data_IF_269013192934
#
_entry.id   IF_269013192934
#
_cell.length_a   1.000
_cell.length_b   1.000
_cell.length_c   1.000
_cell.angle_alpha   90.00
_cell.angle_beta   90.00
_cell.angle_gamma   90.00
#
_symmetry.space_group_name_H-M   'P 1'
#
loop_
_entity.id
_entity.type
_entity.pdbx_description
1 polymer ?
#
# COMPACT_ATOMS: atom_id res chain seq x y z
N UNK A 1 -11.75 -9.77 -11.45
CA UNK A 1 -10.03 -9.52 -11.04
C UNK A 1 -9.87 -11.18 -10.93
N UNK A 2 -10.17 -12.48 -10.67
CA UNK A 2 -10.22 -13.44 -9.61
C UNK A 2 -9.32 -14.55 -11.28
N UNK A 3 -9.32 -14.41 -12.14
CA UNK A 3 -9.26 -15.20 -12.88
C UNK A 3 -7.49 -15.20 -13.55
N UNK A 4 -7.07 -14.05 -13.25
CA UNK A 4 -5.44 -14.05 -13.89
C UNK A 4 -4.45 -14.67 -12.86
N UNK A 5 -4.97 -14.36 -11.84
CA UNK A 5 -4.38 -14.52 -10.03
C UNK A 5 -4.46 -16.12 -10.37
N UNK A 6 -5.40 -16.75 -10.16
CA UNK A 6 -6.21 -17.77 -10.20
C UNK A 6 -5.04 -18.57 -11.50
N UNK A 7 -5.40 -18.12 -12.97
CA UNK A 7 -4.58 -18.63 -13.89
C UNK A 7 -2.86 -18.91 -14.03
N UNK A 8 -2.36 -17.86 -12.96
CA UNK A 8 -1.07 -18.22 -13.13
C UNK A 8 -1.17 -18.69 -12.00
N UNK A 9 -1.76 -19.36 -10.74
CA UNK A 9 -1.08 -20.86 -10.12
C UNK A 9 -1.46 -22.31 -11.04
N UNK A 10 -2.45 -22.24 -11.82
CA UNK A 10 -2.60 -23.70 -12.18
C UNK A 10 -1.70 -23.71 -14.16
N UNK A 11 -1.69 -22.85 -14.75
CA UNK A 11 -0.97 -22.98 -16.12
C UNK A 11 0.69 -22.16 -15.82
N UNK A 12 1.43 -22.04 -14.75
CA UNK A 12 3.33 -22.06 -14.74
C UNK A 12 3.65 -23.09 -15.59
N UNK A 13 4.63 -22.39 -16.35
CA UNK A 13 5.79 -23.05 -16.56
C UNK A 13 6.63 -22.58 -15.42
N UNK A 14 7.51 -23.99 -15.37
CA UNK A 14 8.39 -24.24 -13.73
C UNK A 14 9.28 -23.04 -13.21
N UNK A 15 9.50 -22.09 -14.41
CA UNK A 15 10.66 -20.94 -14.35
C UNK A 15 9.86 -19.63 -14.06
N UNK A 16 8.47 -19.62 -14.26
CA UNK A 16 7.84 -18.26 -13.97
C UNK A 16 7.37 -17.87 -12.43
N UNK A 17 7.96 -17.00 -11.61
CA UNK A 17 7.69 -16.74 -10.44
C UNK A 17 7.39 -15.11 -10.00
N UNK A 18 6.31 -15.60 -9.14
CA UNK A 18 6.15 -14.01 -8.87
C UNK A 18 7.04 -13.11 -8.20
N UNK A 19 7.11 -11.75 -8.19
CA UNK A 19 7.68 -11.10 -8.08
C UNK A 19 6.82 -9.75 -7.09
N UNK A 20 7.36 -10.10 -5.47
CA UNK A 20 6.46 -9.18 -4.33
C UNK A 20 6.95 -7.53 -4.21
N UNK A 21 6.56 -6.54 -4.85
CA UNK A 21 7.28 -4.95 -4.66
C UNK A 21 5.90 -4.16 -3.75
N UNK A 22 6.96 -3.71 -3.42
CA UNK A 22 6.57 -2.43 -1.88
C UNK A 22 6.99 -1.07 -2.65
N UNK A 23 6.21 -0.44 -2.37
CA UNK A 23 6.43 1.06 -2.69
C UNK A 23 5.88 2.22 -1.67
N UNK A 24 6.84 2.89 -1.42
CA UNK A 24 6.71 3.47 0.26
C UNK A 24 6.84 5.18 -0.27
N UNK A 25 5.97 6.31 -0.12
CA UNK A 25 5.90 7.08 -0.26
C UNK A 25 5.43 8.46 1.05
N UNK A 26 5.41 9.49 0.81
CA UNK A 26 5.47 10.57 1.43
C UNK A 26 5.69 12.01 0.40
N UNK A 27 4.77 12.73 0.59
CA UNK A 27 5.81 14.29 0.22
C UNK A 27 6.55 15.30 1.16
N UNK A 28 6.92 14.65 2.38
CA UNK A 28 7.93 15.07 3.31
C UNK A 28 9.12 13.75 3.51
N UNK A 29 8.57 13.10 2.17
CA UNK A 29 10.17 12.15 2.61
C UNK A 29 10.83 12.47 1.30
N UNK A 30 12.33 12.16 1.35
CA UNK A 30 13.14 12.80 0.68
C UNK A 30 12.96 11.64 -0.79
N UNK A 31 12.91 10.78 -0.63
CA UNK A 31 12.89 9.82 -2.00
C UNK A 31 11.52 8.73 -1.54
N UNK A 32 11.24 8.23 -2.57
CA UNK A 32 10.36 7.52 -3.06
C UNK A 32 11.06 6.16 -2.17
N UNK A 33 10.68 4.84 -2.12
CA UNK A 33 11.22 4.08 -1.53
C UNK A 33 10.63 2.75 -2.15
N UNK A 34 11.41 2.07 -3.02
CA UNK A 34 10.54 0.78 -4.06
C UNK A 34 11.52 -0.31 -3.55
N UNK A 35 10.94 -1.21 -3.38
CA UNK A 35 11.43 -2.67 -2.80
C UNK A 35 11.09 -3.82 -3.31
N UNK A 36 11.77 -4.63 -3.97
CA UNK A 36 11.26 -5.85 -4.28
C UNK A 36 11.86 -7.29 -3.58
N UNK A 37 11.16 -8.19 -2.80
CA UNK A 37 11.56 -9.04 -1.96
C UNK A 37 12.65 -10.20 -2.42
N UNK A 38 12.60 -10.53 -4.21
CA UNK A 38 12.82 -11.80 -3.86
C UNK A 38 13.74 -11.77 -5.75
N UNK A 39 14.01 -10.65 -6.14
CA UNK A 39 15.19 -10.93 -7.31
C UNK A 39 16.10 -10.07 -6.72
N UNK A 40 17.39 -10.23 -6.53
CA UNK A 40 18.59 -10.25 -5.92
C UNK A 40 19.25 -8.69 -7.00
N UNK A 41 19.11 -9.15 -8.09
CA UNK A 41 19.47 -7.49 -8.49
C UNK A 41 18.18 -6.54 -9.07
N UNK A 42 17.38 -6.50 -8.08
CA UNK A 42 16.50 -5.31 -8.42
C UNK A 42 15.52 -5.99 -9.77
N UNK A 43 14.70 -4.65 -9.27
CA UNK A 43 14.12 -5.56 -11.19
C UNK A 43 12.87 -4.04 -11.78
N UNK A 44 12.89 -3.84 -12.76
CA UNK A 44 12.91 -2.67 -13.67
C UNK A 44 11.33 -2.91 -13.87
N UNK A 45 10.18 -2.46 -13.79
CA UNK A 45 8.43 -2.84 -13.77
C UNK A 45 7.86 -1.02 -14.03
N UNK A 46 6.93 -1.57 -14.72
CA UNK A 46 5.60 -0.33 -15.21
C UNK A 46 4.72 -0.81 -14.57
N UNK A 47 4.11 0.30 -14.13
CA UNK A 47 3.21 0.01 -12.82
C UNK A 47 1.84 0.20 -13.90
N UNK A 48 1.83 1.01 -14.96
CA UNK A 48 0.64 1.13 -16.24
C UNK A 48 1.27 0.90 -17.31
N UNK A 49 0.29 0.13 -18.74
CA UNK A 49 0.67 0.39 -19.59
C UNK A 49 1.13 1.96 -20.47
N UNK A 50 2.20 1.54 -20.91
CA UNK A 50 2.37 3.25 -20.91
C UNK A 50 3.16 4.29 -20.91
N UNK A 51 3.45 3.75 -19.28
CA UNK A 51 4.17 4.79 -18.18
C UNK A 51 5.84 4.22 -17.83
N UNK A 52 6.24 5.13 -18.14
CA UNK A 52 7.73 4.60 -17.72
C UNK A 52 8.09 3.35 -17.01
N UNK A 53 9.42 2.93 -17.02
CA UNK A 53 9.66 1.67 -16.01
C UNK A 53 10.47 2.68 -15.12
N UNK A 54 10.03 2.22 -13.69
CA UNK A 54 10.84 2.13 -12.54
C UNK A 54 11.66 0.83 -11.91
N UNK A 55 12.56 1.02 -11.69
CA UNK A 55 13.23 0.60 -10.71
C UNK A 55 13.28 0.36 -8.87
N UNK A 56 12.94 -0.88 -9.11
CA UNK A 56 12.52 -1.54 -7.44
C UNK A 56 14.03 -2.23 -6.77
N UNK A 57 14.57 -2.03 -5.55
CA UNK A 57 16.20 -2.62 -5.26
C UNK A 57 15.45 -3.49 -4.21
N UNK A 58 16.38 -4.75 -4.45
CA UNK A 58 16.28 -5.79 -3.72
C UNK A 58 16.81 -5.58 -2.15
N UNK A 59 15.55 -5.60 -1.14
CA UNK A 59 15.72 -5.87 0.19
C UNK A 59 14.91 -7.23 1.01
N UNK A 60 15.78 -7.75 1.88
CA UNK A 60 15.55 -8.84 2.43
C UNK A 60 14.34 -8.53 3.04
N UNK A 61 12.71 -9.03 2.39
CA UNK A 61 11.97 -8.26 3.30
C UNK A 61 10.96 -9.74 3.94
N UNK A 62 9.64 -9.31 4.77
CA UNK A 62 8.28 -9.74 4.58
C UNK A 62 7.25 -9.76 4.90
N UNK A 63 6.09 -10.01 4.18
CA UNK A 63 4.97 -9.61 3.39
C UNK A 63 3.98 -10.69 4.08
N UNK A 64 3.15 -10.45 4.82
CA UNK A 64 1.43 -10.53 5.27
C UNK A 64 0.70 -10.03 5.18
N UNK A 65 -0.03 -10.48 4.40
CA UNK A 65 -1.32 -9.76 4.31
C UNK A 65 -2.72 -10.14 4.92
N UNK A 66 -3.56 -9.22 5.19
CA UNK A 66 -4.67 -9.97 5.75
C UNK A 66 -6.11 -9.26 5.26
N UNK A 67 -6.41 -9.84 5.25
CA UNK A 67 -8.01 -10.34 4.29
C UNK A 67 -8.01 -10.60 3.18
N UNK A 68 -9.63 -11.04 2.85
CA UNK A 68 -9.93 -11.64 1.67
C UNK A 68 -9.05 -11.20 0.27
N UNK A 69 -9.53 -11.44 -1.00
CA UNK A 69 -8.87 -10.99 -2.03
C UNK A 69 -10.59 -10.93 -2.21
N UNK A 70 -10.73 -9.26 -2.30
CA UNK A 70 -12.13 -8.57 -2.81
C UNK A 70 -12.75 -7.93 -1.83
N UNK A 71 -12.02 -7.98 -0.19
CA UNK A 71 -12.42 -7.34 0.83
C UNK A 71 -11.85 -5.62 0.62
N UNK A 72 -12.74 -4.67 1.34
CA UNK A 72 -12.52 -3.23 1.42
C UNK A 72 -11.29 -3.16 2.71
N UNK A 73 -11.25 -4.02 3.51
CA UNK A 73 -10.50 -4.40 4.83
C UNK A 73 -9.22 -5.04 4.82
N UNK A 74 -8.44 -4.07 3.87
CA UNK A 74 -7.16 -4.73 3.49
C UNK A 74 -6.03 -4.36 4.59
N UNK A 75 -5.22 -5.32 5.18
CA UNK A 75 -3.82 -5.13 5.90
C UNK A 75 -2.84 -5.26 5.48
N UNK A 76 -1.72 -4.70 5.44
CA UNK A 76 -0.42 -5.31 5.05
C UNK A 76 0.54 -5.27 6.17
N UNK A 77 0.86 -6.07 6.28
CA UNK A 77 2.35 -6.06 7.43
C UNK A 77 3.06 -5.96 6.81
N UNK A 78 4.10 -5.57 6.87
CA UNK A 78 5.60 -5.72 5.72
C UNK A 78 6.65 -5.40 6.59
N UNK A 79 8.10 -6.10 6.86
CA UNK A 79 9.21 -5.99 7.32
C UNK A 79 10.26 -5.69 6.42
N UNK A 80 10.90 -5.01 6.34
CA UNK A 80 12.09 -4.70 5.34
C UNK A 80 13.44 -4.82 5.90
N UNK A 81 14.15 -5.07 6.06
CA UNK A 81 15.50 -5.62 6.59
C UNK A 81 16.77 -4.35 5.66
N UNK A 82 17.64 -3.32 6.07
CA UNK A 82 18.28 -2.65 5.54
C UNK A 82 17.94 -1.24 5.41
N UNK A 83 16.38 -0.70 5.82
CA UNK A 83 15.96 0.88 5.96
C UNK A 83 15.60 0.63 7.43
N UNK A 84 16.67 0.65 8.16
CA UNK A 84 16.54 0.52 9.57
C UNK A 84 17.28 1.98 10.40
N UNK A 85 18.14 2.57 9.14
CA UNK A 85 18.71 3.67 9.94
C UNK A 85 17.92 5.13 8.69
N UNK A 86 17.61 4.48 7.43
CA UNK A 86 16.59 5.84 6.56
C UNK A 86 15.21 6.64 7.30
N UNK A 87 14.76 5.48 7.37
CA UNK A 87 13.24 5.77 7.47
C UNK A 87 12.81 5.93 8.71
N UNK A 88 13.45 5.83 9.97
CA UNK A 88 13.27 6.62 11.35
C UNK A 88 13.46 8.13 10.87
N UNK A 89 14.32 8.61 10.15
CA UNK A 89 14.69 9.97 9.99
C UNK A 89 13.59 10.42 9.09
N UNK A 90 13.45 9.56 7.71
CA UNK A 90 12.28 9.99 7.19
C UNK A 90 10.73 10.62 7.25
N UNK A 91 10.30 9.17 8.95
CA UNK A 91 9.19 9.97 9.85
C UNK A 91 8.93 10.71 10.47
N UNK A 92 10.69 10.98 10.97
CA UNK A 92 10.48 12.08 11.86
C UNK A 92 10.31 13.65 11.31
N UNK A 93 10.78 13.27 9.42
CA UNK A 93 10.32 14.22 8.36
C UNK A 93 8.48 14.07 8.38
N UNK A 94 8.16 13.22 8.62
CA UNK A 94 6.73 13.73 8.47
C UNK A 94 6.12 14.10 9.78
N UNK A 95 6.36 13.99 11.09
CA UNK A 95 6.07 14.55 12.06
C UNK A 95 6.20 15.81 12.50
N UNK A 96 7.51 16.34 11.59
CA UNK A 96 7.76 17.93 11.75
C UNK A 96 7.81 18.12 10.43
N UNK A 97 6.70 18.07 9.64
CA UNK A 97 6.89 18.54 8.14
C UNK A 97 5.67 18.92 8.01
N UNK A 98 5.69 19.91 7.18
CA UNK A 98 4.54 20.33 6.63
C UNK A 98 2.73 19.80 6.54
N UNK A 99 3.19 18.73 5.93
CA UNK A 99 2.10 17.85 5.85
C UNK A 99 1.28 16.70 6.88
N UNK A 100 1.52 17.68 8.21
CA UNK A 100 1.18 16.54 9.22
C UNK A 100 -0.20 15.78 9.35
N UNK A 101 -1.11 16.42 8.39
CA UNK A 101 -2.59 15.49 8.28
C UNK A 101 -2.12 14.57 7.37
N UNK A 102 -1.45 14.21 6.43
CA UNK A 102 -1.16 13.14 5.59
C UNK A 102 -0.53 12.08 5.92
N UNK A 103 -1.23 11.05 6.06
CA UNK A 103 0.02 9.75 6.49
C UNK A 103 0.76 9.36 4.86
N UNK A 104 1.92 8.32 5.19
CA UNK A 104 2.94 7.70 4.12
C UNK A 104 1.97 6.79 3.90
N UNK A 105 2.13 6.67 2.32
CA UNK A 105 1.27 5.90 1.42
C UNK A 105 2.49 4.95 0.89
N UNK A 106 1.38 3.40 1.02
CA UNK A 106 2.06 2.17 0.78
C UNK A 106 1.43 1.23 -0.58
N UNK A 107 1.98 1.27 -1.67
CA UNK A 107 1.25 0.64 -2.72
C UNK A 107 2.59 -0.80 -2.31
N UNK A 108 1.50 -2.11 -2.77
CA UNK A 108 1.72 -3.16 -3.05
C UNK A 108 1.66 -3.17 -4.59
N UNK A 109 2.29 -4.42 -5.12
CA UNK A 109 2.00 -4.71 -6.61
C UNK A 109 3.10 -5.98 -6.44
N UNK A 110 2.00 -6.93 -7.41
CA UNK A 110 2.90 -8.32 -7.61
C UNK A 110 3.07 -8.30 -9.19
N UNK A 111 4.05 -8.83 -9.42
CA UNK A 111 4.57 -8.98 -10.73
C UNK A 111 4.76 -10.48 -11.25
N UNK A 112 4.89 -10.87 -12.88
CA UNK A 112 4.85 -12.20 -13.09
C UNK A 112 6.12 -11.96 -13.94
N UNK A 113 7.12 -12.75 -13.03
CA UNK A 113 8.85 -13.02 -13.83
C UNK A 113 8.57 -12.58 -15.54
N UNK A 114 7.65 -13.33 -16.03
CA UNK A 114 7.59 -13.10 -17.60
C UNK A 114 6.91 -12.40 -18.07
N UNK A 115 6.76 -11.16 -16.85
CA UNK A 115 5.49 -9.67 -17.85
C UNK A 115 5.62 -8.74 -16.22
N UNK A 116 6.83 -7.97 -16.70
CA UNK A 116 7.08 -7.03 -15.88
C UNK A 116 6.10 -5.70 -16.10
N UNK A 117 5.54 -5.44 -16.85
CA UNK A 117 4.28 -4.26 -17.43
C UNK A 117 3.53 -4.12 -16.74
N UNK A 118 2.76 -5.17 -16.52
CA UNK A 118 1.42 -5.06 -15.60
C UNK A 118 1.64 -5.91 -14.76
N UNK A 119 0.83 -5.43 -13.75
CA UNK A 119 0.96 -5.93 -12.13
C UNK A 119 0.18 -7.34 -12.31
N UNK A 120 -0.21 -8.20 -11.54
CA UNK A 120 -0.96 -9.60 -11.48
C UNK A 120 -1.77 -9.48 -10.87
N UNK A 121 -1.38 -8.50 -9.81
CA UNK A 121 -2.38 -8.18 -8.40
C UNK A 121 -1.45 -6.83 -8.21
N UNK A 122 -2.79 -5.73 -7.21
CA UNK A 122 -1.80 -4.76 -6.53
C UNK A 122 -2.65 -4.50 -5.42
N UNK A 123 -2.27 -4.04 -4.55
CA UNK A 123 -3.42 -3.09 -3.26
C UNK A 123 -2.41 -1.62 -3.68
N UNK A 124 -3.25 -0.73 -3.45
CA UNK A 124 -2.43 0.66 -3.90
C UNK A 124 -3.03 2.18 -2.80
N UNK A 125 -2.61 2.68 -2.43
CA UNK A 125 -3.34 3.89 -1.93
C UNK A 125 -3.15 3.53 -0.31
N UNK A 126 -3.19 2.41 0.32
CA UNK A 126 -2.64 1.75 2.11
C UNK A 126 -1.94 3.07 2.75
N UNK A 127 -2.69 3.66 3.60
CA UNK A 127 -1.96 4.27 4.48
C UNK A 127 -1.44 3.51 6.08
N UNK A 128 -0.57 4.42 6.09
CA UNK A 128 0.79 3.74 7.48
C UNK A 128 -0.31 3.43 8.80
N UNK A 129 -0.46 2.61 9.27
CA UNK A 129 -1.43 2.29 10.33
C UNK A 129 -0.36 2.57 11.62
N UNK A 130 0.45 1.68 11.73
CA UNK A 130 1.70 2.06 12.34
C UNK A 130 2.78 1.35 12.12
N UNK A 131 4.03 2.08 12.77
CA UNK A 131 5.51 1.55 12.61
C UNK A 131 6.26 1.03 13.70
N UNK A 132 7.06 0.22 13.77
CA UNK A 132 7.68 -0.65 15.09
C UNK A 132 9.13 -0.75 14.31
N UNK A 133 10.48 -0.12 15.04
CA UNK A 133 11.69 -0.13 14.14
C UNK A 133 12.56 -0.58 14.78
N UNK A 134 13.34 -1.40 14.55
CA UNK A 134 15.09 -1.56 15.00
C UNK A 134 16.20 -1.40 14.59
N UNK A 135 17.26 -1.13 14.99
CA UNK A 135 18.46 -0.80 13.87
C UNK A 135 18.65 -2.12 12.84
N UNK A 136 18.43 -3.05 12.97
CA UNK A 136 18.20 -4.32 11.64
C UNK A 136 17.00 -4.14 10.67
N UNK A 137 15.39 -3.58 11.29
CA UNK A 137 14.39 -3.55 10.16
C UNK A 137 13.62 -2.47 10.49
N UNK A 138 12.96 -2.16 9.67
CA UNK A 138 11.20 -1.86 9.63
C UNK A 138 10.34 -2.35 9.46
N UNK A 139 9.47 -2.59 10.71
CA UNK A 139 8.49 -2.97 10.34
C UNK A 139 6.93 -2.37 10.37
N UNK A 140 6.08 -2.49 9.39
CA UNK A 140 5.07 -1.42 9.47
C UNK A 140 3.70 -2.09 9.00
N UNK A 141 2.92 -1.40 9.13
CA UNK A 141 1.35 -2.01 8.89
C UNK A 141 1.25 -0.73 8.53
N UNK A 142 0.01 -0.99 6.96
CA UNK A 142 -0.71 0.08 6.50
C UNK A 142 -2.04 -0.93 6.11
N UNK A 143 -3.08 -0.16 6.58
CA UNK A 143 -4.43 -0.23 6.11
C UNK A 143 -5.43 0.58 4.79
N UNK A 144 -6.51 0.10 4.07
CA UNK A 144 -6.91 0.75 3.62
C UNK A 144 -7.75 2.07 4.32
N UNK A 145 -7.55 3.29 3.35
CA UNK A 145 -8.28 4.51 3.68
C UNK A 145 -9.51 4.28 4.27
N UNK A 146 -10.20 4.39 5.28
CA UNK A 146 -11.58 3.91 5.82
C UNK A 146 -12.30 5.04 5.03
N UNK A 147 -13.27 4.70 4.24
CA UNK A 147 -14.26 5.31 3.94
C UNK A 147 -14.83 6.46 3.89
N UNK A 148 -15.49 5.64 5.89
CA UNK A 148 -16.72 6.44 6.15
C UNK A 148 -16.32 7.07 7.98
N UNK A 149 -15.45 8.06 7.91
CA UNK A 149 -15.26 9.01 9.46
C UNK A 149 -15.78 10.15 9.22
N UNK A 150 -16.73 10.88 8.23
CA UNK A 150 -17.63 11.86 7.94
C UNK A 150 -18.99 11.05 8.26
N UNK A 151 -19.76 11.32 9.12
CA UNK A 151 -20.97 11.42 9.33
C UNK A 151 -21.80 12.69 8.04
N UNK A 152 -21.78 12.57 6.70
CA UNK A 152 -22.16 13.55 6.43
C UNK A 152 -23.71 13.12 6.03
N UNK A 153 -24.47 12.24 6.74
CA UNK A 153 -26.01 12.89 7.02
C UNK A 153 -25.88 13.99 7.73
N UNK A 154 -26.79 15.00 7.21
CA UNK A 154 -27.42 15.84 8.17
C UNK A 154 -28.17 14.93 9.05
N UNK A 155 -28.44 15.52 10.36
CA UNK A 155 -29.43 14.98 11.52
C UNK A 155 -30.45 15.09 10.78
N UNK A 156 -31.46 14.88 10.70
CA UNK A 156 -33.13 15.30 10.70
C UNK A 156 -33.78 15.61 11.76
N UNK A 157 -33.18 16.53 12.30
CA UNK A 157 -33.82 17.19 13.78
C UNK A 157 -34.64 18.43 13.55
N UNK A 158 -35.94 17.86 14.16
CA UNK A 158 -37.01 18.83 14.54
C UNK A 158 -36.76 20.08 14.62
N UNK A 159 -35.70 20.72 15.06
CA UNK A 159 -35.51 22.48 15.06
C UNK A 159 -35.19 23.04 13.83
N UNK A 160 -34.60 22.10 12.71
CA UNK A 160 -34.56 22.55 11.22
C UNK A 160 -35.43 22.08 10.63
N UNK A 161 -36.55 21.72 10.80
CA UNK A 161 -37.54 21.42 9.97
C UNK A 161 -39.21 21.80 10.49
N UNK A 162 -38.95 23.20 10.30
CA UNK A 162 -40.68 23.43 10.93
C UNK A 162 -41.95 22.39 10.51
N UNK A 163 -41.96 22.00 9.05
CA UNK A 163 -43.26 20.92 8.59
C UNK A 163 -42.71 19.67 8.88
N UNK A 164 -42.17 19.39 9.88
CA UNK A 164 -41.93 17.47 10.98
C UNK A 164 -43.31 17.77 12.12
N UNK A 165 -43.56 19.21 12.61
CA UNK A 165 -44.49 19.61 13.41
C UNK A 165 -45.08 18.96 13.00
N UNK A 166 -46.42 18.03 13.10
CA UNK A 166 -47.00 17.10 12.83
C UNK A 166 -48.64 18.31 13.10
N UNK A 167 -49.59 18.65 11.86
CA UNK A 167 -50.43 19.09 12.37
C UNK A 167 -51.10 18.65 13.49
N UNK A 168 -51.56 19.95 14.38
CA UNK A 168 -52.52 19.85 15.57
C UNK A 168 -54.02 20.36 14.98
#
# INVERSE_FOLDING_TARGET
MDNEYAKFFFNRKVDVYQLECIELSHPSFMNTYRVVRNDDRGVYVQHNEGAGQVFYEYLPMTIQRSGMLGDLDQTLTVSISGLGDILPDEFERVMEGQFTDVKPTVNYRIYSSDNLNTPIHYLLGLRLAGVSMNHKAVTFKAESPRLNTTKTGDIFALDRFSGLKGAV
#
